data_IF_871087718135
#
_entry.id   IF_871087718135
#
_cell.length_a   1.000
_cell.length_b   1.000
_cell.length_c   1.000
_cell.angle_alpha   90.00
_cell.angle_beta   90.00
_cell.angle_gamma   90.00
#
_symmetry.space_group_name_H-M   'P 1'
#
loop_
_entity.id
_entity.type
_entity.pdbx_description
1 polymer ?
#
# COMPACT_ATOMS: atom_id res chain seq x y z
N UNK A 1 12.98 9.83 -2.59
CA UNK A 1 12.73 8.52 -1.52
C UNK A 1 13.71 7.30 -3.26
N UNK A 2 13.27 7.71 -4.86
CA UNK A 2 14.07 6.40 -5.25
C UNK A 2 15.06 6.80 -5.23
N UNK A 3 15.80 8.10 -5.66
CA UNK A 3 17.49 7.81 -5.44
C UNK A 3 18.02 7.51 -4.48
N UNK A 4 17.76 7.45 -3.12
CA UNK A 4 18.10 6.75 -1.86
C UNK A 4 17.69 5.16 -2.20
N UNK A 5 16.47 4.63 -2.66
CA UNK A 5 16.70 3.40 -2.84
C UNK A 5 17.46 3.11 -3.81
N UNK A 6 18.10 3.62 -5.08
CA UNK A 6 18.95 3.36 -6.46
C UNK A 6 20.45 3.18 -5.60
N UNK A 7 20.61 4.17 -4.20
CA UNK A 7 21.62 4.11 -3.87
C UNK A 7 21.81 2.75 -2.72
N UNK A 8 20.95 1.58 -2.77
CA UNK A 8 21.26 0.81 -1.74
C UNK A 8 20.45 0.97 -0.56
N UNK A 9 20.04 2.20 -0.02
CA UNK A 9 19.65 2.72 1.21
C UNK A 9 18.17 2.14 1.34
N UNK A 10 17.84 0.88 2.26
CA UNK A 10 16.87 0.52 3.10
C UNK A 10 15.83 1.66 3.14
N UNK A 11 14.31 1.89 2.55
CA UNK A 11 13.53 2.82 3.17
C UNK A 11 12.55 2.05 3.78
N UNK A 12 11.88 2.43 5.20
CA UNK A 12 10.47 2.60 5.29
C UNK A 12 9.73 3.51 5.23
N UNK A 13 8.81 3.14 4.26
CA UNK A 13 7.93 4.48 4.01
C UNK A 13 6.39 4.73 4.85
N UNK A 14 6.02 5.52 5.15
CA UNK A 14 4.37 5.19 5.83
C UNK A 14 4.25 6.15 5.04
N UNK A 15 3.21 6.17 4.51
CA UNK A 15 2.09 7.57 3.92
C UNK A 15 0.52 7.11 3.90
N UNK A 16 -0.21 7.98 3.82
CA UNK A 16 -1.73 8.03 3.66
C UNK A 16 -2.54 7.88 2.28
N UNK A 17 -1.06 7.77 1.02
CA UNK A 17 -1.83 7.83 -0.40
C UNK A 17 -0.99 6.13 -0.70
N UNK A 18 -1.81 5.62 -0.49
CA UNK A 18 -1.57 4.13 -0.85
C UNK A 18 -1.26 3.80 -1.86
N UNK A 19 -1.82 4.10 -2.98
CA UNK A 19 -1.18 4.30 -4.09
C UNK A 19 0.01 4.68 -4.88
N UNK A 20 -0.11 5.51 -4.31
CA UNK A 20 2.06 6.17 -4.11
C UNK A 20 2.86 5.42 -3.77
N UNK A 21 2.56 5.25 -2.60
CA UNK A 21 3.07 3.74 -1.44
C UNK A 21 3.28 2.90 -2.53
N UNK A 22 2.40 2.19 -2.80
CA UNK A 22 2.73 0.59 -3.44
C UNK A 22 3.18 0.91 -4.93
N UNK A 23 3.28 2.03 -5.07
CA UNK A 23 3.67 2.02 -6.92
C UNK A 23 5.41 2.16 -6.52
N UNK A 24 6.00 2.84 -5.63
CA UNK A 24 7.33 3.01 -5.57
C UNK A 24 7.73 1.52 -4.44
N UNK A 25 7.20 1.03 -3.83
CA UNK A 25 7.55 -0.20 -2.62
C UNK A 25 7.98 -1.20 -3.15
N UNK A 26 8.74 -2.25 -2.62
CA UNK A 26 8.99 -3.61 -2.74
C UNK A 26 7.98 -4.44 -2.38
N UNK A 27 8.05 -4.22 -0.79
CA UNK A 27 6.26 -4.89 -0.17
C UNK A 27 5.48 -3.60 0.87
N UNK A 28 4.72 -4.01 1.23
CA UNK A 28 3.46 -3.67 1.74
C UNK A 28 2.53 -3.97 2.71
N UNK A 29 2.14 -3.12 3.22
CA UNK A 29 1.87 -3.20 4.97
C UNK A 29 0.75 -2.57 5.01
N UNK A 30 -0.41 -2.79 5.42
CA UNK A 30 -2.19 -2.46 5.39
C UNK A 30 -2.10 -1.97 6.82
N UNK A 31 -1.84 -0.76 7.62
CA UNK A 31 -2.72 -1.39 9.52
C UNK A 31 -4.02 -0.04 9.11
N UNK A 32 -5.02 -0.87 9.61
CA UNK A 32 -6.07 -0.43 9.97
C UNK A 32 -6.37 -0.59 11.69
N UNK A 33 -6.71 0.73 12.23
CA UNK A 33 -7.50 0.56 13.74
C UNK A 33 -6.13 -0.43 14.42
N UNK A 34 -5.29 -0.04 14.02
CA UNK A 34 -3.95 -1.02 15.09
C UNK A 34 -4.06 -2.40 14.54
N UNK A 35 -4.74 -3.36 13.53
CA UNK A 35 -4.41 -4.26 13.05
C UNK A 35 -3.79 -4.24 11.64
N UNK A 36 -2.99 -5.50 11.57
CA UNK A 36 -2.69 -5.80 10.07
C UNK A 36 -3.56 -6.27 9.27
N UNK A 37 -4.23 -5.58 8.08
CA UNK A 37 -4.92 -6.00 6.88
C UNK A 37 -4.40 -6.59 6.26
N UNK A 38 -3.69 -6.13 5.39
CA UNK A 38 -3.17 -6.62 4.32
C UNK A 38 -1.60 -6.65 4.35
N UNK A 39 -1.29 -7.37 3.73
CA UNK A 39 0.90 -7.64 3.61
C UNK A 39 0.90 -8.68 2.58
N UNK A 40 1.98 -8.03 1.82
CA UNK A 40 2.36 -9.04 0.82
C UNK A 40 3.81 -7.93 -0.19
N UNK A 41 3.72 -8.21 -1.29
CA UNK A 41 4.21 -8.11 -2.62
C UNK A 41 3.40 -6.90 -2.69
N UNK A 42 4.10 -5.68 -3.21
CA UNK A 42 3.53 -4.61 -3.23
C UNK A 42 2.63 -4.19 -4.99
N UNK A 43 3.38 -5.13 -5.45
CA UNK A 43 2.91 -5.35 -7.15
C UNK A 43 1.49 -6.20 -7.42
N UNK A 44 1.49 -7.42 -5.98
CA UNK A 44 0.72 -7.97 -6.33
C UNK A 44 -0.76 -7.10 -5.63
N UNK A 45 0.02 -6.68 -4.64
CA UNK A 45 -1.86 -5.97 -3.68
C UNK A 45 -2.04 -4.70 -4.93
N UNK A 46 -1.01 -4.17 -5.27
CA UNK A 46 -1.42 -2.43 -6.43
C UNK A 46 -2.41 -3.44 -7.22
N UNK A 47 -2.40 -4.91 -7.79
CA UNK A 47 -3.35 -5.32 -8.64
C UNK A 47 -4.69 -6.20 -8.34
N UNK A 48 -4.64 -6.52 -7.31
CA UNK A 48 -5.80 -7.15 -6.40
C UNK A 48 -6.72 -6.34 -6.31
N UNK A 49 -7.79 -6.64 -7.09
CA UNK A 49 -9.50 -5.79 -7.02
C UNK A 49 -10.03 -5.83 -5.60
N UNK A 50 -9.81 -6.16 -4.54
CA UNK A 50 -10.61 -6.20 -3.20
C UNK A 50 -9.70 -4.90 -2.58
N UNK A 51 -8.04 -4.92 -2.55
CA UNK A 51 -7.31 -4.04 -2.62
C UNK A 51 -7.66 -2.54 -3.09
N UNK A 52 -7.52 -2.47 -4.41
CA UNK A 52 -8.04 -1.51 -5.09
C UNK A 52 -9.10 -1.25 -4.76
N UNK A 53 -10.72 -1.97 -4.66
CA UNK A 53 -11.84 -1.18 -4.14
C UNK A 53 -11.70 -1.02 -2.81
N UNK A 54 -11.23 -1.25 -1.84
CA UNK A 54 -10.65 -0.64 -0.13
C UNK A 54 -9.51 0.51 -0.34
N UNK A 55 -8.67 0.62 -0.64
CA UNK A 55 -8.08 1.33 -0.21
C UNK A 55 -7.89 2.40 -1.48
N UNK A 56 -7.94 2.06 -3.04
CA UNK A 56 -7.03 2.76 -4.06
C UNK A 56 -8.43 3.22 -5.04
N UNK A 57 -9.52 2.89 -4.53
CA UNK A 57 -10.78 3.50 -5.25
C UNK A 57 -11.52 4.71 -4.21
N UNK A 58 -12.35 5.39 -5.10
CA UNK A 58 -13.08 6.76 -4.41
C UNK A 58 -14.52 6.02 -3.64
N UNK A 59 -14.48 4.95 -3.01
CA UNK A 59 -15.56 3.89 -2.42
C UNK A 59 -15.14 3.42 -0.96
N UNK A 60 -14.22 3.89 -0.65
CA UNK A 60 -13.57 3.32 0.59
C UNK A 60 -15.20 3.02 1.80
N UNK A 61 -15.97 3.49 1.56
CA UNK A 61 -17.11 3.60 2.37
C UNK A 61 -17.96 2.63 2.51
N UNK A 62 -18.17 1.86 1.72
CA UNK A 62 -18.96 0.45 1.44
C UNK A 62 -18.76 -0.93 1.42
N UNK A 63 -17.24 -1.13 2.02
CA UNK A 63 -16.85 -2.50 2.26
C UNK A 63 -17.28 -3.43 3.16
N UNK A 64 -18.32 -2.58 4.23
CA UNK A 64 -18.71 -3.32 5.55
C UNK A 64 -20.18 -2.80 5.74
N UNK A 65 -21.04 -3.18 5.00
CA UNK A 65 -22.43 -3.80 5.63
C UNK A 65 -22.85 -5.05 5.55
#
# INVERSE_FOLDING_TARGET
ILRLRSEGTTILLVEQNARAALAISDRAYVLETGKLVLQGDAKELANDPEVRRAYLGKDYREVWE
#
